data_IF_611873940063
#
_entry.id   IF_611873940063
#
_cell.length_a   1.000
_cell.length_b   1.000
_cell.length_c   1.000
_cell.angle_alpha   90.00
_cell.angle_beta   90.00
_cell.angle_gamma   90.00
#
_symmetry.space_group_name_H-M   'P 1'
#
loop_
_entity.id
_entity.type
_entity.pdbx_description
1 polymer ?
#
# COMPACT_ATOMS: atom_id res chain seq x y z
N UNK A 1 9.66 -9.02 26.62
CA UNK A 1 10.46 -9.66 25.56
C UNK A 1 11.22 -9.43 24.35
N UNK A 2 12.59 -9.03 24.69
CA UNK A 2 13.79 -8.01 23.60
C UNK A 2 13.33 -8.47 22.15
N UNK A 3 12.64 -7.29 21.54
CA UNK A 3 12.86 -7.56 20.36
C UNK A 3 14.65 -7.27 20.08
N UNK A 4 15.38 -8.11 19.78
CA UNK A 4 16.46 -7.92 18.89
C UNK A 4 16.23 -7.13 17.25
N UNK A 5 16.45 -5.83 17.94
CA UNK A 5 17.16 -5.05 16.94
C UNK A 5 18.40 -5.28 16.12
N UNK A 6 18.26 -6.01 14.99
CA UNK A 6 18.93 -6.60 13.68
C UNK A 6 19.22 -5.55 13.10
N UNK A 7 19.89 -4.07 14.17
CA UNK A 7 20.40 -3.13 13.47
C UNK A 7 21.67 -3.57 12.71
N UNK A 8 21.50 -3.43 11.31
CA UNK A 8 22.99 -3.52 10.86
C UNK A 8 22.84 -2.10 10.49
N UNK A 9 24.71 -1.78 11.21
CA UNK A 9 24.78 -0.60 10.55
C UNK A 9 25.90 -1.21 9.06
N UNK A 10 25.47 -0.01 8.49
CA UNK A 10 26.28 -0.27 7.25
C UNK A 10 25.51 -0.94 5.91
N UNK A 11 25.14 -0.13 5.45
CA UNK A 11 24.43 0.32 3.79
C UNK A 11 23.89 1.65 3.53
N UNK A 12 24.50 2.02 3.25
CA UNK A 12 24.19 3.44 2.24
C UNK A 12 23.05 3.56 2.07
N UNK A 13 21.70 3.46 2.54
CA UNK A 13 20.70 3.55 1.97
C UNK A 13 20.08 4.69 2.28
N UNK A 14 19.57 5.64 1.25
CA UNK A 14 18.69 6.99 1.58
C UNK A 14 17.53 7.02 1.95
N UNK A 15 17.32 5.92 1.73
CA UNK A 15 15.54 5.83 2.07
C UNK A 15 15.18 4.40 3.07
N UNK A 16 14.95 4.41 4.05
CA UNK A 16 14.79 3.27 5.10
C UNK A 16 13.23 3.37 5.63
N UNK A 17 12.66 2.22 5.44
CA UNK A 17 11.10 1.62 6.06
C UNK A 17 11.49 1.32 6.75
N UNK A 18 10.19 1.71 7.82
CA UNK A 18 10.09 1.05 9.47
C UNK A 18 9.27 -0.61 9.00
N UNK A 19 9.67 -2.04 9.32
CA UNK A 19 8.40 -2.72 9.53
C UNK A 19 8.00 -3.05 10.99
N UNK A 20 6.52 -2.74 10.41
CA UNK A 20 5.85 -2.52 11.51
C UNK A 20 4.86 -3.91 11.13
N UNK A 21 4.95 -4.55 12.71
CA UNK A 21 4.27 -6.38 13.05
C UNK A 21 2.74 -5.58 13.49
N UNK A 22 1.88 -5.64 12.50
CA UNK A 22 0.26 -5.06 13.64
C UNK A 22 -0.30 -6.50 13.47
N UNK A 23 -1.02 -6.47 14.70
CA UNK A 23 -2.22 -7.61 15.25
C UNK A 23 -3.71 -6.78 14.51
N UNK A 24 -4.53 -7.66 13.90
CA UNK A 24 -5.75 -6.93 13.42
C UNK A 24 -6.70 -6.29 14.43
N UNK A 25 -6.82 -5.60 14.69
CA UNK A 25 -7.96 -4.17 15.56
C UNK A 25 -8.59 -4.34 14.74
N UNK A 26 -9.87 -5.15 14.61
CA UNK A 26 -11.15 -4.91 14.26
C UNK A 26 -11.32 -6.25 14.06
N UNK A 27 -12.65 -6.72 14.79
CA UNK A 27 -13.00 -8.27 14.54
C UNK A 27 -12.16 -9.38 14.23
N UNK A 28 -12.04 -9.72 15.81
CA UNK A 28 -11.30 -10.74 16.14
C UNK A 28 -11.94 -11.88 15.28
N UNK A 29 -11.86 -12.33 14.21
CA UNK A 29 -11.97 -13.87 13.50
C UNK A 29 -11.04 -14.14 12.29
N UNK A 30 -9.98 -14.95 12.35
CA UNK A 30 -8.74 -15.64 11.71
C UNK A 30 -7.42 -14.38 12.45
N UNK A 31 -7.11 -14.28 13.63
CA UNK A 31 -5.36 -14.16 13.67
C UNK A 31 -4.44 -14.38 12.92
N UNK A 32 -4.42 -14.25 11.91
CA UNK A 32 -3.14 -14.05 10.98
C UNK A 32 -2.64 -12.97 11.12
N UNK A 33 -1.16 -13.20 11.56
CA UNK A 33 0.14 -11.99 11.31
C UNK A 33 -0.11 -11.09 10.02
N UNK A 34 0.00 -10.47 9.51
CA UNK A 34 0.60 -9.73 8.41
C UNK A 34 1.54 -8.61 8.32
N UNK A 35 2.77 -8.57 7.45
CA UNK A 35 3.45 -7.48 7.45
C UNK A 35 2.64 -6.47 7.05
N UNK A 36 3.42 -5.39 7.93
CA UNK A 36 2.91 -3.95 7.69
C UNK A 36 4.58 -3.17 7.25
N UNK A 37 4.68 -2.67 6.00
CA UNK A 37 5.84 -1.81 5.86
C UNK A 37 5.23 -0.21 6.27
N UNK A 38 5.82 0.07 7.07
CA UNK A 38 5.92 1.64 7.02
C UNK A 38 6.51 2.81 5.95
N UNK A 39 5.48 2.98 5.46
CA UNK A 39 5.85 4.25 3.69
C UNK A 39 5.68 5.43 4.38
N UNK A 40 5.75 6.10 5.76
CA UNK A 40 5.09 7.24 5.64
C UNK A 40 6.16 7.96 5.28
N UNK A 41 7.53 7.45 4.98
CA UNK A 41 8.49 8.92 4.80
C UNK A 41 8.58 8.76 3.45
N UNK A 42 8.51 7.77 3.25
CA UNK A 42 8.78 7.14 1.20
C UNK A 42 7.29 8.02 1.07
N UNK A 43 6.15 8.03 1.04
CA UNK A 43 5.16 8.77 0.66
C UNK A 43 5.09 10.43 1.07
N UNK A 44 5.91 10.54 1.91
CA UNK A 44 6.16 12.15 1.89
C UNK A 44 7.03 12.80 0.89
N UNK A 45 7.96 11.96 0.23
CA UNK A 45 9.09 12.31 -0.80
C UNK A 45 8.38 11.65 -2.10
N UNK A 46 7.42 11.16 -2.28
CA UNK A 46 7.06 10.86 -3.54
C UNK A 46 6.18 12.50 -4.00
N UNK A 47 6.43 12.27 -4.98
CA UNK A 47 5.27 13.32 -5.93
C UNK A 47 4.35 12.38 -5.81
N UNK A 48 2.65 13.88 -5.49
CA UNK A 48 1.44 13.03 -5.69
C UNK A 48 1.01 13.02 -6.95
N UNK A 49 0.21 11.66 -7.31
CA UNK A 49 0.05 11.31 -8.51
C UNK A 49 -0.91 12.44 -9.19
N UNK A 50 -0.35 12.40 -10.74
CA UNK A 50 -1.09 13.14 -11.61
C UNK A 50 -2.84 13.17 -11.77
N UNK A 51 -3.08 11.73 -11.44
CA UNK A 51 -4.38 11.00 -11.99
C UNK A 51 -5.55 11.17 -10.61
N UNK A 52 -6.07 12.76 -10.35
CA UNK A 52 -7.16 12.12 -8.96
C UNK A 52 -8.16 11.16 -9.49
N UNK A 53 -8.07 10.46 -8.04
CA UNK A 53 -9.48 9.41 -8.27
C UNK A 53 -10.61 10.60 -8.74
N UNK A 54 -11.30 9.43 -9.48
CA UNK A 54 -12.94 10.13 -9.84
C UNK A 54 -13.64 10.78 -9.00
N UNK A 55 -14.31 11.71 -8.80
CA UNK A 55 -15.62 12.14 -7.36
C UNK A 55 -16.57 11.09 -7.80
N UNK A 56 -17.26 10.58 -6.66
CA UNK A 56 -18.24 9.67 -6.77
C UNK A 56 -19.64 9.87 -7.27
N UNK A 57 -19.81 11.50 -7.79
CA UNK A 57 -20.70 12.10 -8.20
C UNK A 57 -20.60 11.83 -9.74
N UNK A 58 -19.62 11.72 -10.62
CA UNK A 58 -19.51 11.82 -11.47
C UNK A 58 -19.27 10.35 -12.10
N UNK A 59 -18.63 9.32 -10.99
CA UNK A 59 -19.18 8.16 -11.52
C UNK A 59 -20.57 7.78 -11.72
N UNK A 60 -21.24 7.94 -10.33
CA UNK A 60 -22.64 7.99 -10.61
C UNK A 60 -23.54 8.22 -11.82
N UNK A 61 -23.21 9.85 -12.04
CA UNK A 61 -24.06 10.04 -13.11
C UNK A 61 -23.40 9.70 -14.41
N UNK A 62 -22.39 9.24 -14.66
CA UNK A 62 -21.74 7.93 -15.45
C UNK A 62 -22.86 7.02 -15.88
N UNK A 63 -23.32 6.37 -14.68
CA UNK A 63 -23.67 5.18 -14.43
C UNK A 63 -25.23 5.12 -14.34
N UNK A 64 -25.76 6.56 -14.16
CA UNK A 64 -27.23 6.87 -14.34
C UNK A 64 -27.90 6.24 -15.67
N UNK A 65 -28.62 5.67 -16.19
CA UNK A 65 -29.41 5.08 -17.01
C UNK A 65 -28.82 3.67 -17.66
N UNK A 66 -27.62 2.91 -17.10
CA UNK A 66 -27.15 1.43 -17.00
C UNK A 66 -28.13 0.53 -16.58
N UNK A 67 -29.30 -0.41 -17.51
CA UNK A 67 -29.65 -1.30 -17.27
C UNK A 67 -29.21 -1.97 -16.45
N UNK A 68 -27.95 -2.87 -16.20
CA UNK A 68 -27.20 -3.31 -15.52
C UNK A 68 -25.56 -2.90 -14.89
N UNK A 69 -25.76 -3.06 -13.97
CA UNK A 69 -24.35 -2.64 -13.60
C UNK A 69 -23.40 -4.32 -12.73
N UNK A 70 -21.92 -4.51 -13.28
CA UNK A 70 -21.20 -5.17 -12.27
C UNK A 70 -20.36 -4.87 -11.23
N UNK A 71 -19.72 -5.31 -10.47
CA UNK A 71 -19.03 -4.88 -9.62
C UNK A 71 -17.86 -5.54 -9.73
N UNK A 72 -16.53 -5.13 -10.31
CA UNK A 72 -14.97 -5.48 -10.13
C UNK A 72 -14.29 -5.61 -8.39
N UNK A 73 -14.11 -7.29 -8.13
CA UNK A 73 -13.22 -6.59 -6.72
C UNK A 73 -11.82 -6.77 -7.60
N UNK A 74 -10.67 -6.01 -6.86
CA UNK A 74 -9.25 -5.77 -7.27
C UNK A 74 -8.40 -5.60 -5.51
N UNK A 75 -9.31 -6.20 -4.46
CA UNK A 75 -8.45 -6.77 -3.14
C UNK A 75 -7.36 -6.56 -3.61
N UNK A 76 -6.48 -7.87 -4.38
CA UNK A 76 -4.65 -7.83 -4.57
C UNK A 76 -4.26 -7.40 -5.81
N UNK A 77 -5.21 -6.62 -6.66
CA UNK A 77 -4.67 -5.43 -7.46
C UNK A 77 -3.37 -4.47 -7.20
N UNK A 78 -3.06 -4.55 -5.69
CA UNK A 78 -1.55 -3.97 -5.81
C UNK A 78 -0.38 -4.67 -5.89
N UNK A 79 -0.75 -5.87 -6.01
CA UNK A 79 0.91 -6.87 -6.25
C UNK A 79 0.47 -7.64 -7.52
N UNK A 80 -0.35 -6.81 -8.34
CA UNK A 80 -0.39 -7.44 -9.86
C UNK A 80 0.49 -6.36 -10.44
N UNK A 81 0.29 -4.97 -10.33
CA UNK A 81 1.20 -4.02 -10.68
C UNK A 81 2.37 -4.29 -10.59
N UNK A 82 3.45 -4.09 -11.99
CA UNK A 82 4.79 -4.25 -11.68
C UNK A 82 5.22 -2.95 -11.32
N UNK A 83 6.43 -3.28 -10.50
CA UNK A 83 7.28 -1.85 -10.08
C UNK A 83 7.77 -1.21 -11.52
N UNK A 84 7.81 0.05 -11.75
CA UNK A 84 9.23 0.63 -12.14
C UNK A 84 10.38 0.08 -11.54
N UNK A 85 11.27 -0.31 -12.75
CA UNK A 85 12.96 -0.97 -12.42
C UNK A 85 13.59 0.15 -11.68
N UNK A 86 13.16 1.42 -12.18
CA UNK A 86 14.14 2.83 -11.49
C UNK A 86 13.97 2.61 -9.71
N UNK A 87 12.64 2.16 -9.73
CA UNK A 87 11.95 2.65 -7.96
C UNK A 87 12.05 1.19 -7.38
N UNK A 88 12.36 -0.35 -8.03
CA UNK A 88 12.57 -0.87 -7.11
C UNK A 88 13.48 -0.95 -6.11
N UNK A 89 14.56 -0.06 -6.14
CA UNK A 89 15.51 0.53 -4.96
C UNK A 89 15.14 1.09 -4.12
N UNK A 90 13.47 1.47 -4.13
CA UNK A 90 12.88 2.47 -3.15
C UNK A 90 11.92 1.65 -2.39
N UNK A 91 11.71 0.71 -2.66
CA UNK A 91 11.43 -0.51 -2.13
C UNK A 91 12.03 -1.51 -0.95
N UNK A 92 11.75 -1.69 0.85
CA UNK A 92 12.51 -2.67 0.97
C UNK A 92 12.38 -3.95 0.56
N UNK A 93 13.85 -4.92 0.15
CA UNK A 93 13.76 -5.95 -0.23
C UNK A 93 13.02 -7.36 0.79
#
# INVERSE_FOLDING_TARGET
>A
MRLTSCWKPDSSEKWSTRLVGKCSGGTQKEGKWRVCVDYTNLNNACPKDSFPLPRIDQIVDSTAGQGMLSFLDAFSGYHQIPMSPADEEKQPS
#
